data_IF_566992016611
#
_entry.id   IF_566992016611
#
_cell.length_a   1.000
_cell.length_b   1.000
_cell.length_c   1.000
_cell.angle_alpha   90.00
_cell.angle_beta   90.00
_cell.angle_gamma   90.00
#
_symmetry.space_group_name_H-M   'P 1'
#
loop_
_entity.id
_entity.type
_entity.pdbx_description
1 polymer ?
#
# COMPACT_ATOMS: atom_id res chain seq x y z
N UNK A 1 -25.01 13.74 16.59
CA UNK A 1 -24.04 12.66 15.97
C UNK A 1 -23.04 12.80 16.30
N UNK A 2 -22.47 11.43 15.60
CA UNK A 2 -21.65 10.40 16.20
C UNK A 2 -19.70 11.11 16.17
N UNK A 3 -19.29 11.46 17.40
CA UNK A 3 -18.20 12.55 16.84
C UNK A 3 -17.13 12.10 16.17
N UNK A 4 -16.59 10.47 15.65
CA UNK A 4 -16.33 9.67 15.12
C UNK A 4 -16.88 9.76 13.72
N UNK A 5 -17.83 10.19 13.56
CA UNK A 5 -17.95 10.57 11.98
C UNK A 5 -18.33 12.23 11.54
N UNK A 6 -18.14 13.32 12.37
CA UNK A 6 -18.14 14.23 12.00
C UNK A 6 -16.45 15.17 11.11
N UNK A 7 -17.02 15.69 9.64
CA UNK A 7 -16.52 16.52 8.96
C UNK A 7 -16.02 17.79 9.50
N UNK A 8 -17.04 18.35 10.73
CA UNK A 8 -16.62 19.74 11.41
C UNK A 8 -16.30 19.56 13.04
N UNK A 9 -14.90 18.38 12.98
CA UNK A 9 -14.41 18.23 14.66
C UNK A 9 -14.38 19.34 15.68
N UNK A 10 -15.40 19.49 16.55
CA UNK A 10 -15.34 20.33 17.67
C UNK A 10 -13.62 21.07 18.31
N UNK A 11 -13.19 19.77 18.72
CA UNK A 11 -11.69 20.07 19.29
C UNK A 11 -10.67 18.95 18.43
N UNK A 12 -9.51 19.17 18.37
CA UNK A 12 -8.25 18.57 17.89
C UNK A 12 -8.22 17.00 18.80
N UNK A 13 -8.96 16.58 19.83
CA UNK A 13 -8.48 15.00 19.89
C UNK A 13 -9.81 14.46 19.64
N UNK A 14 -10.90 15.16 19.52
CA UNK A 14 -12.07 14.68 18.73
C UNK A 14 -11.75 14.51 17.67
N UNK A 15 -11.02 15.64 17.01
CA UNK A 15 -10.29 15.04 15.34
C UNK A 15 -9.61 14.03 15.31
N UNK A 16 -8.41 13.73 16.19
CA UNK A 16 -7.30 12.86 16.51
C UNK A 16 -8.37 11.44 16.66
N UNK A 17 -9.25 11.40 17.32
CA UNK A 17 -10.27 10.35 17.57
C UNK A 17 -10.52 9.45 16.48
N UNK A 18 -11.49 10.53 15.49
CA UNK A 18 -11.88 10.27 14.41
C UNK A 18 -10.92 9.63 13.52
N UNK A 19 -9.62 10.39 13.68
CA UNK A 19 -8.62 9.49 12.75
C UNK A 19 -8.18 7.89 12.52
N UNK A 20 -7.87 8.30 13.92
CA UNK A 20 -7.89 6.59 14.83
C UNK A 20 -8.76 5.66 14.68
N UNK A 21 -9.96 5.95 15.09
CA UNK A 21 -10.73 4.63 15.27
C UNK A 21 -11.75 4.83 13.61
N UNK A 22 -11.50 5.33 12.38
CA UNK A 22 -12.47 5.34 11.57
C UNK A 22 -11.32 5.29 10.38
N UNK A 23 -11.65 4.27 9.49
CA UNK A 23 -10.71 4.12 8.15
C UNK A 23 -10.78 5.13 7.30
N UNK A 24 -12.31 5.44 7.10
CA UNK A 24 -12.01 7.08 5.95
C UNK A 24 -11.59 8.03 6.10
N UNK A 25 -11.38 8.89 7.94
CA UNK A 25 -11.21 9.67 8.34
C UNK A 25 -9.59 9.67 8.19
N UNK A 26 -8.84 7.85 8.69
CA UNK A 26 -7.20 7.66 8.48
C UNK A 26 -7.12 8.56 7.37
N UNK A 27 -7.66 7.69 6.07
CA UNK A 27 -7.33 8.58 4.61
C UNK A 27 -7.27 9.66 4.56
N UNK A 28 -8.48 10.60 4.81
CA UNK A 28 -8.86 11.83 4.31
C UNK A 28 -9.57 12.20 5.50
N UNK A 29 -8.49 12.65 6.72
CA UNK A 29 -8.86 13.41 7.51
C UNK A 29 -9.35 15.07 7.64
N UNK A 30 -10.50 15.13 8.37
CA UNK A 30 -11.34 16.58 8.21
C UNK A 30 -10.39 17.42 9.01
N UNK A 31 -9.18 17.64 9.85
CA UNK A 31 -8.48 18.16 10.17
C UNK A 31 -7.07 17.56 10.18
N UNK A 32 -5.98 18.43 9.41
CA UNK A 32 -4.76 18.17 9.62
C UNK A 32 -3.89 19.32 10.07
N UNK A 33 -2.87 18.94 10.80
CA UNK A 33 -1.89 20.20 11.57
C UNK A 33 -0.77 20.71 10.31
N UNK A 34 -0.77 21.48 10.38
CA UNK A 34 0.30 22.48 9.86
C UNK A 34 1.38 21.73 9.32
N UNK A 35 1.96 21.63 10.31
CA UNK A 35 3.19 20.62 10.75
C UNK A 35 3.20 19.24 10.00
N UNK A 36 2.38 18.90 10.50
CA UNK A 36 1.91 17.71 9.14
C UNK A 36 1.70 17.42 7.85
N UNK A 37 1.69 19.06 7.09
CA UNK A 37 1.90 19.13 5.80
C UNK A 37 2.95 19.50 5.18
N UNK A 38 3.95 19.59 6.46
CA UNK A 38 4.98 20.54 6.25
C UNK A 38 5.98 19.35 5.30
N UNK A 39 6.39 19.27 3.98
CA UNK A 39 7.74 18.75 3.66
C UNK A 39 8.54 18.14 4.16
N UNK A 40 9.24 18.58 4.85
CA UNK A 40 10.58 18.27 5.66
C UNK A 40 10.17 17.48 6.71
N UNK A 41 8.74 17.63 6.94
CA UNK A 41 8.25 16.60 9.00
C UNK A 41 7.48 15.06 8.14
N UNK A 42 6.79 15.15 6.75
CA UNK A 42 6.03 13.77 6.67
C UNK A 42 6.60 13.20 5.23
N UNK A 43 7.45 14.14 4.21
CA UNK A 43 7.71 13.73 2.81
C UNK A 43 6.43 13.32 2.23
N UNK A 44 5.44 13.57 2.56
CA UNK A 44 4.10 12.97 1.71
C UNK A 44 3.92 11.27 2.20
N UNK A 45 4.54 10.47 2.58
CA UNK A 45 5.11 9.21 2.19
C UNK A 45 3.55 8.13 2.40
N UNK A 46 2.76 8.83 3.39
CA UNK A 46 1.18 8.21 3.17
C UNK A 46 0.53 8.38 2.22
N UNK A 47 0.34 9.76 1.53
CA UNK A 47 0.04 10.02 0.85
C UNK A 47 0.53 9.32 -0.36
N UNK A 48 1.68 9.35 -0.56
CA UNK A 48 2.20 8.86 -2.03
C UNK A 48 1.95 7.26 -1.73
N UNK A 49 1.91 6.77 -0.61
CA UNK A 49 1.93 5.34 -0.81
C UNK A 49 -0.39 5.26 -1.32
N UNK A 50 -0.71 6.14 -0.64
CA UNK A 50 -1.98 5.67 -0.81
C UNK A 50 -2.78 6.10 -2.52
N UNK A 51 -1.26 7.52 -2.84
CA UNK A 51 -1.43 7.15 -4.66
C UNK A 51 -1.19 6.11 -5.13
N UNK A 52 -0.28 5.40 -4.67
CA UNK A 52 0.51 4.31 -5.76
C UNK A 52 -0.43 3.18 -5.30
N UNK A 53 -1.19 2.87 -4.41
CA UNK A 53 -1.90 1.78 -4.04
C UNK A 53 -3.00 1.86 -4.97
N UNK A 54 -3.81 3.25 -5.34
CA UNK A 54 -4.46 3.52 -6.97
C UNK A 54 -4.49 3.29 -7.84
N UNK A 55 -2.79 3.55 -8.17
CA UNK A 55 -2.14 3.56 -9.34
C UNK A 55 -2.34 1.88 -9.69
N UNK A 56 -2.10 1.20 -8.69
CA UNK A 56 -2.05 -0.43 -8.90
C UNK A 56 -3.07 -1.06 -8.64
N UNK A 57 -4.03 -0.38 -8.20
CA UNK A 57 -5.61 -0.87 -8.50
C UNK A 57 -5.70 -0.57 -10.06
N UNK A 58 -5.71 0.49 -10.25
CA UNK A 58 -6.38 0.75 -12.14
C UNK A 58 -5.57 0.15 -13.02
N UNK A 59 -4.42 0.15 -12.62
CA UNK A 59 -3.14 -0.46 -13.77
C UNK A 59 -3.61 -2.09 -13.53
N UNK A 60 -3.79 -3.08 -12.44
CA UNK A 60 -3.70 -4.36 -12.24
C UNK A 60 -5.47 -4.88 -12.99
N UNK A 61 -5.97 -3.92 -12.43
CA UNK A 61 -7.53 -4.68 -12.75
C UNK A 61 -7.78 -4.94 -14.61
N UNK A 62 -7.29 -4.07 -15.50
CA UNK A 62 -7.35 -4.40 -16.67
C UNK A 62 -5.96 -5.73 -16.81
N UNK A 63 -5.00 -5.50 -16.37
CA UNK A 63 -4.17 -7.02 -16.52
C UNK A 63 -4.87 -7.76 -16.08
N UNK A 64 -5.33 -8.20 -14.87
CA UNK A 64 -6.07 -9.40 -14.55
C UNK A 64 -7.16 -9.70 -15.77
N UNK A 65 -7.60 -8.83 -16.93
CA UNK A 65 -8.94 -9.62 -17.62
C UNK A 65 -7.49 -10.66 -18.69
N UNK A 66 -6.37 -9.56 -19.11
CA UNK A 66 -5.46 -10.13 -20.05
C UNK A 66 -4.68 -11.17 -19.63
N UNK A 67 -4.06 -11.05 -18.28
CA UNK A 67 -3.90 -12.30 -17.78
C UNK A 67 -4.26 -13.96 -17.75
N UNK A 68 -3.68 -15.04 -18.61
CA UNK A 68 -4.04 -16.14 -18.03
C UNK A 68 -3.68 -16.78 -17.01
N UNK A 69 -3.91 -17.17 -15.97
CA UNK A 69 -3.27 -18.44 -14.89
C UNK A 69 -3.37 -19.93 -15.00
N UNK A 70 -2.71 -20.22 -16.24
CA UNK A 70 -2.28 -21.60 -16.19
C UNK A 70 -0.86 -21.46 -16.36
N UNK A 71 -0.51 -22.77 -15.71
CA UNK A 71 0.91 -22.97 -15.92
C UNK A 71 1.71 -22.89 -17.44
N UNK A 72 0.38 -23.27 -18.27
CA UNK A 72 0.92 -23.71 -19.58
C UNK A 72 1.07 -22.31 -20.23
N UNK A 73 -0.15 -21.55 -19.83
CA UNK A 73 -0.09 -20.30 -20.59
C UNK A 73 0.43 -18.58 -20.19
N UNK A 74 0.46 -18.62 -18.81
CA UNK A 74 0.83 -17.56 -17.62
C UNK A 74 1.77 -16.72 -18.71
N UNK A 75 2.99 -17.59 -19.08
CA UNK A 75 3.92 -16.87 -19.60
C UNK A 75 3.84 -16.21 -21.14
N UNK A 76 2.94 -17.31 -21.50
CA UNK A 76 2.39 -16.55 -22.99
C UNK A 76 1.75 -15.38 -23.25
N UNK A 77 0.48 -15.35 -22.04
CA UNK A 77 -0.42 -14.34 -22.02
C UNK A 77 0.39 -13.16 -21.60
N UNK A 78 1.54 -13.34 -21.05
CA UNK A 78 2.67 -11.85 -20.54
C UNK A 78 3.34 -11.35 -21.37
N UNK A 79 3.67 -12.09 -22.99
CA UNK A 79 3.99 -11.88 -23.96
C UNK A 79 3.17 -11.34 -24.68
N UNK A 80 2.16 -11.78 -24.77
CA UNK A 80 0.90 -11.01 -25.65
C UNK A 80 0.33 -9.77 -25.14
N UNK A 81 0.68 -9.43 -23.37
CA UNK A 81 0.31 -8.23 -22.80
C UNK A 81 1.36 -7.27 -23.58
N UNK A 82 2.88 -7.52 -23.55
CA UNK A 82 4.07 -6.75 -23.64
C UNK A 82 4.05 -6.56 -25.29
N UNK A 83 3.48 -7.52 -26.61
CA UNK A 83 4.35 -7.12 -27.96
C UNK A 83 2.88 -7.10 -28.45
N UNK A 84 1.55 -7.97 -28.05
CA UNK A 84 0.28 -7.79 -28.96
C UNK A 84 -0.93 -6.83 -28.17
N UNK A 85 -0.94 -6.73 -27.46
CA UNK A 85 -1.69 -5.20 -26.31
C UNK A 85 -1.70 -4.46 -26.81
N UNK A 86 -2.29 -3.37 -27.45
CA UNK A 86 -2.30 -1.86 -27.43
C UNK A 86 -2.13 -1.07 -26.07
N UNK A 87 -1.15 -0.62 -25.87
CA UNK A 87 -0.75 -0.26 -24.58
C UNK A 87 0.24 -1.25 -23.63
N UNK A 88 -0.83 -2.02 -23.86
CA UNK A 88 -0.07 -3.52 -22.37
C UNK A 88 1.00 -3.65 -22.09
N UNK A 89 2.63 -2.94 -22.78
CA UNK A 89 3.85 -2.85 -22.10
C UNK A 89 3.28 -1.72 -21.21
N UNK A 90 3.43 -0.53 -21.84
CA UNK A 90 3.18 0.69 -20.81
C UNK A 90 2.01 0.52 -19.65
N UNK A 91 1.52 -0.24 -19.47
CA UNK A 91 0.41 -0.89 -18.57
C UNK A 91 1.41 -1.53 -17.42
N UNK A 92 1.75 -2.51 -17.96
CA UNK A 92 2.53 -3.44 -17.48
C UNK A 92 3.38 -3.06 -16.53
N UNK A 93 4.23 -2.23 -17.59
CA UNK A 93 5.86 -1.30 -17.09
C UNK A 93 5.20 -0.33 -15.39
N UNK A 94 4.10 0.33 -16.28
CA UNK A 94 3.30 1.19 -15.05
C UNK A 94 2.71 0.45 -13.78
N UNK A 95 2.37 -0.74 -13.53
CA UNK A 95 2.37 -1.28 -12.38
C UNK A 95 3.37 -2.07 -11.98
N UNK A 96 4.34 -2.36 -12.23
CA UNK A 96 5.45 -3.12 -11.91
C UNK A 96 6.46 -2.11 -11.36
N UNK A 97 6.47 -1.02 -11.84
CA UNK A 97 7.37 0.03 -11.21
C UNK A 97 6.75 0.71 -10.15
N UNK A 98 5.45 1.28 -10.26
CA UNK A 98 4.26 0.99 -9.13
C UNK A 98 4.55 0.19 -7.86
N UNK A 99 4.77 -1.02 -8.05
CA UNK A 99 4.55 -2.49 -7.34
C UNK A 99 6.17 -2.42 -6.35
N UNK A 100 6.93 -1.98 -6.80
CA UNK A 100 8.45 -1.60 -6.62
C UNK A 100 8.61 -0.44 -5.52
N UNK A 101 8.14 0.76 -6.44
CA UNK A 101 7.86 2.04 -5.58
C UNK A 101 7.08 1.77 -4.06
N UNK A 102 5.85 0.96 -4.30
CA UNK A 102 5.11 0.87 -3.00
C UNK A 102 5.71 0.30 -2.03
N UNK A 103 6.28 -0.47 -2.26
CA UNK A 103 7.06 -1.40 -0.92
C UNK A 103 8.12 -0.56 -0.67
N UNK A 104 9.03 0.08 -1.50
CA UNK A 104 9.59 1.21 -0.46
C UNK A 104 9.29 2.16 -0.18
N UNK A 105 8.01 2.80 -0.26
CA UNK A 105 7.15 3.72 0.34
C UNK A 105 6.85 3.86 1.32
N UNK A 106 5.92 2.26 1.31
CA UNK A 106 5.30 1.90 2.81
C UNK A 106 6.47 1.57 3.80
N UNK A 107 7.56 1.20 3.33
CA UNK A 107 9.01 0.85 4.59
C UNK A 107 9.32 1.88 4.56
N UNK A 108 9.65 3.03 4.32
CA UNK A 108 9.87 4.22 4.66
C UNK A 108 9.30 5.09 5.53
N UNK A 109 7.96 4.73 4.96
CA UNK A 109 6.53 5.28 6.13
C UNK A 109 6.44 4.92 7.36
N UNK A 110 6.52 3.82 7.53
CA UNK A 110 6.68 2.30 8.56
C UNK A 110 7.76 3.41 9.70
N UNK A 111 8.99 3.30 8.73
CA UNK A 111 10.21 3.60 10.00
C UNK A 111 10.10 4.98 9.98
N UNK A 112 9.64 6.07 9.84
CA UNK A 112 9.52 7.13 9.95
C UNK A 112 8.91 7.34 10.88
N UNK A 113 7.28 6.86 10.80
CA UNK A 113 6.31 6.52 11.74
C UNK A 113 7.03 6.22 13.29
N UNK A 114 7.74 4.90 13.42
CA UNK A 114 8.26 4.73 13.60
C UNK A 114 9.48 5.58 14.86
N UNK A 115 10.55 6.23 13.83
CA UNK A 115 11.65 7.08 14.55
C UNK A 115 11.20 8.47 15.06
N UNK A 116 9.96 9.09 14.60
CA UNK A 116 9.11 10.20 14.95
C UNK A 116 8.25 10.14 16.33
N UNK A 117 7.99 8.83 16.53
CA UNK A 117 7.51 8.16 17.52
C UNK A 117 5.97 8.96 17.55
N UNK A 118 5.31 8.74 16.43
CA UNK A 118 4.04 9.06 16.15
C UNK A 118 2.82 7.96 16.23
N UNK A 119 3.30 6.91 16.40
CA UNK A 119 2.70 5.87 17.31
C UNK A 119 2.75 6.00 18.58
N UNK A 120 3.08 6.58 19.57
CA UNK A 120 2.52 6.67 20.77
C UNK A 120 1.48 7.63 20.99
N UNK A 121 0.61 7.16 21.76
CA UNK A 121 -0.30 7.35 22.85
C UNK A 121 0.61 9.21 23.70
N UNK A 122 -0.05 9.94 23.98
CA UNK A 122 0.24 11.08 24.81
C UNK A 122 -0.84 12.23 25.29
N UNK A 123 -0.73 12.92 26.05
CA UNK A 123 -1.65 14.19 26.45
C UNK A 123 -1.82 15.25 24.84
N UNK A 124 -3.11 15.17 24.50
CA UNK A 124 -3.15 16.31 23.03
C UNK A 124 -3.08 15.57 22.01
N UNK A 125 -2.81 14.27 22.32
CA UNK A 125 -2.38 13.08 20.97
C UNK A 125 -3.74 12.00 20.76
N UNK A 126 -4.43 11.58 19.62
CA UNK A 126 -5.43 10.78 20.02
C UNK A 126 -4.86 9.60 20.84
N UNK A 127 -5.97 8.54 20.85
CA UNK A 127 -5.89 7.44 21.83
C UNK A 127 -6.10 6.35 20.75
N UNK A 128 -5.13 5.17 21.25
CA UNK A 128 -5.24 3.93 19.95
C UNK A 128 -4.15 3.83 18.68
N UNK A 129 -3.24 4.86 19.11
CA UNK A 129 -2.25 4.81 17.57
C UNK A 129 -1.58 3.78 17.89
N UNK A 130 -1.24 3.27 18.98
CA UNK A 130 -0.68 1.84 18.68
C UNK A 130 -1.24 0.79 18.04
N UNK A 131 -2.46 1.19 17.94
CA UNK A 131 -3.26 0.12 17.47
C UNK A 131 -3.27 0.28 15.42
N UNK A 132 -3.12 1.45 15.05
CA UNK A 132 -3.16 2.24 13.58
C UNK A 132 -1.58 1.93 13.17
N UNK A 133 -0.27 2.24 14.28
CA UNK A 133 0.91 1.04 14.06
C UNK A 133 1.13 -0.01 13.63
N UNK A 134 0.26 -0.58 14.41
CA UNK A 134 -0.22 -2.31 14.46
C UNK A 134 -0.49 -2.88 13.06
N UNK A 135 -1.49 -1.85 12.31
CA UNK A 135 -2.51 -1.87 11.25
C UNK A 135 -1.34 -1.83 10.18
N UNK A 136 -0.45 -0.69 10.34
CA UNK A 136 0.39 -0.68 9.17
C UNK A 136 1.61 -1.93 9.20
N UNK A 137 1.97 -1.94 10.15
CA UNK A 137 2.79 -3.31 10.23
C UNK A 137 2.40 -4.78 9.42
N UNK A 138 1.00 -5.31 9.73
CA UNK A 138 0.28 -5.51 9.07
C UNK A 138 0.07 -5.71 7.47
N UNK A 139 -0.49 -4.55 7.30
CA UNK A 139 -0.34 -3.56 5.61
C UNK A 139 0.90 -3.90 5.08
N UNK A 140 1.99 -3.66 5.96
CA UNK A 140 3.51 -3.68 4.57
C UNK A 140 3.76 -5.85 5.10
N UNK A 141 3.37 -6.14 5.89
CA UNK A 141 3.56 -7.60 5.49
C UNK A 141 2.31 -8.38 4.41
N UNK A 142 1.71 -7.53 4.61
CA UNK A 142 0.38 -7.89 2.98
C UNK A 142 0.93 -7.39 1.72
N UNK A 143 1.66 -6.40 1.84
CA UNK A 143 2.01 -5.28 0.77
C UNK A 143 3.67 -6.67 0.23
N UNK A 144 4.09 -6.50 1.05
CA UNK A 144 5.47 -7.58 0.41
C UNK A 144 5.06 -9.23 0.12
N UNK A 145 3.85 -9.73 0.72
CA UNK A 145 3.27 -10.98 -0.08
C UNK A 145 2.10 -10.81 -1.48
N UNK A 146 1.61 -9.60 -1.17
CA UNK A 146 1.48 -9.04 -2.36
C UNK A 146 2.37 -8.86 -3.73
N UNK A 147 3.35 -8.60 -3.31
CA UNK A 147 4.78 -7.90 -4.39
C UNK A 147 4.70 -9.03 -4.29
N UNK A 148 5.55 -10.18 -3.62
CA UNK A 148 5.78 -11.45 -4.22
C UNK A 148 5.14 -12.42 -4.99
N UNK A 149 3.68 -12.99 -4.50
CA UNK A 149 2.91 -13.68 -5.48
C UNK A 149 2.64 -12.85 -6.69
N UNK A 150 2.66 -12.00 -6.74
CA UNK A 150 2.41 -10.85 -8.39
C UNK A 150 4.05 -11.61 -9.47
N UNK A 151 5.01 -11.23 -8.58
CA UNK A 151 6.51 -11.68 -9.36
C UNK A 151 5.95 -12.91 -9.79
N UNK A 152 5.73 -13.75 -9.14
CA UNK A 152 5.44 -15.21 -9.66
C UNK A 152 4.55 -15.11 -10.65
N UNK A 153 3.68 -15.09 -11.11
CA UNK A 153 2.51 -14.41 -12.26
C UNK A 153 3.39 -15.29 -13.68
N UNK A 154 4.42 -14.31 -13.89
CA UNK A 154 4.97 -14.70 -15.26
C UNK A 154 5.29 -16.09 -15.43
N UNK A 155 5.24 -17.09 -14.56
CA UNK A 155 5.75 -18.13 -14.34
C UNK A 155 7.22 -18.57 -15.39
N UNK A 156 8.30 -17.54 -15.37
CA UNK A 156 9.46 -17.70 -15.79
C UNK A 156 10.23 -18.86 -15.16
N UNK A 157 11.27 -18.59 -15.15
CA UNK A 157 12.70 -19.82 -14.82
C UNK A 157 13.15 -19.08 -13.52
N UNK A 158 12.80 -17.98 -13.33
CA UNK A 158 12.91 -16.83 -11.62
C UNK A 158 11.60 -17.63 -10.97
N UNK A 159 10.62 -17.15 -11.41
CA UNK A 159 9.23 -17.27 -10.67
C UNK A 159 8.97 -18.99 -10.15
N UNK A 160 9.36 -19.99 -10.93
CA UNK A 160 9.59 -21.46 -10.66
C UNK A 160 10.99 -21.91 -9.56
N UNK A 161 11.85 -21.26 -9.53
CA UNK A 161 12.62 -21.46 -8.39
C UNK A 161 12.31 -20.06 -7.01
N UNK A 162 12.00 -19.27 -7.55
CA UNK A 162 10.68 -18.49 -6.32
C UNK A 162 9.89 -19.46 -5.62
N UNK A 163 8.86 -20.20 -6.45
CA UNK A 163 8.06 -20.66 -5.75
C UNK A 163 8.88 -21.93 -5.02
N UNK A 164 9.74 -22.97 -5.49
CA UNK A 164 10.68 -24.00 -5.12
C UNK A 164 10.95 -23.68 -4.17
N UNK A 165 12.17 -22.57 -3.92
CA UNK A 165 12.71 -21.91 -2.56
C UNK A 165 11.69 -21.85 -1.48
N UNK A 166 10.68 -21.00 -2.12
CA UNK A 166 9.71 -20.23 -0.72
C UNK A 166 8.81 -21.59 -0.10
N UNK A 167 8.57 -22.57 -0.93
CA UNK A 167 7.59 -23.81 -0.27
C UNK A 167 8.63 -24.59 0.37
N UNK A 168 9.76 -24.61 0.07
CA UNK A 168 10.84 -25.97 1.02
C UNK A 168 11.20 -24.74 2.31
N UNK A 169 10.87 -23.95 2.32
CA UNK A 169 11.49 -22.69 3.59
C UNK A 169 9.69 -23.07 4.63
N UNK A 170 8.91 -22.74 4.14
CA UNK A 170 7.82 -22.77 4.43
C UNK A 170 7.46 -24.49 5.51
N UNK A 171 8.09 -25.37 4.44
CA UNK A 171 7.83 -27.19 5.04
C UNK A 171 8.33 -27.53 6.43
#
# INVERSE_FOLDING_TARGET
PDPLWSLQPRSDREAGDAVTSNFAFHAFPAKVSKASMAWNYSFWLGTISAALFLLLILSGAPLLFLYVPSVERAYASIKDIEYVVTFGSWLRSVHRVGAHLMVVVVALHLVRVFLTGAYKNGPGRGQHREWNWLMGIVMLLLTLFLSFTGYLLPWDQLAYWAVTVGTNIAS
#
